data_IF_077526480221
#
_entry.id   IF_077526480221
#
_cell.length_a   1.000
_cell.length_b   1.000
_cell.length_c   1.000
_cell.angle_alpha   90.00
_cell.angle_beta   90.00
_cell.angle_gamma   90.00
#
_symmetry.space_group_name_H-M   'P 1'
#
loop_
_entity.id
_entity.type
_entity.pdbx_description
1 polymer ?
#
# COMPACT_ATOMS: atom_id res chain seq x y z
N UNK A 1 20.53 -17.79 7.43
CA UNK A 1 21.19 -16.92 6.12
C UNK A 1 21.11 -17.80 5.08
N UNK A 2 20.69 -16.54 4.15
CA UNK A 2 20.49 -17.08 2.87
C UNK A 2 22.12 -17.14 1.66
N UNK A 3 22.40 -18.33 1.36
CA UNK A 3 23.39 -18.50 0.39
C UNK A 3 23.46 -17.17 -0.61
N UNK A 4 24.68 -16.10 -0.99
CA UNK A 4 24.99 -15.18 -1.32
C UNK A 4 24.90 -15.67 -2.58
N UNK A 5 25.28 -16.67 -3.48
CA UNK A 5 25.16 -17.63 -4.93
C UNK A 5 23.44 -17.59 -4.93
N UNK A 6 23.12 -18.16 -4.17
CA UNK A 6 21.51 -18.22 -3.96
C UNK A 6 21.00 -16.98 -4.62
N UNK A 7 21.42 -15.93 -3.67
CA UNK A 7 20.40 -14.48 -3.76
C UNK A 7 20.95 -14.07 -4.80
N UNK A 8 21.61 -14.07 -5.78
CA UNK A 8 22.23 -13.39 -6.98
C UNK A 8 21.89 -14.12 -8.33
N UNK A 9 21.46 -15.64 -7.76
CA UNK A 9 21.05 -16.37 -8.96
C UNK A 9 19.61 -16.90 -9.29
N UNK A 10 18.88 -16.46 -8.33
CA UNK A 10 17.84 -16.86 -8.48
C UNK A 10 16.97 -16.41 -9.17
N UNK A 11 16.10 -17.22 -10.13
CA UNK A 11 14.80 -16.40 -10.77
C UNK A 11 13.51 -16.03 -9.97
N UNK A 12 13.38 -15.82 -8.68
CA UNK A 12 12.34 -15.73 -7.40
C UNK A 12 11.93 -14.25 -8.12
N UNK A 13 10.67 -14.02 -8.27
CA UNK A 13 10.19 -12.35 -8.84
C UNK A 13 10.96 -11.13 -8.37
N UNK A 14 10.79 -10.98 -7.13
CA UNK A 14 11.38 -10.40 -6.33
C UNK A 14 12.85 -9.68 -6.33
N UNK A 15 13.59 -11.18 -6.07
CA UNK A 15 15.32 -10.63 -6.56
C UNK A 15 15.48 -9.91 -7.85
N UNK A 16 14.23 -10.49 -9.08
CA UNK A 16 14.72 -10.23 -10.13
C UNK A 16 14.30 -9.04 -10.53
N UNK A 17 13.51 -8.26 -9.99
CA UNK A 17 12.72 -7.05 -10.38
C UNK A 17 14.20 -5.90 -9.12
N UNK A 18 14.14 -6.23 -7.89
CA UNK A 18 15.48 -5.29 -7.04
C UNK A 18 16.96 -5.30 -7.87
N UNK A 19 17.23 -6.35 -8.94
CA UNK A 19 18.33 -6.39 -9.07
C UNK A 19 18.85 -5.45 -10.46
N UNK A 20 17.30 -5.69 -11.62
CA UNK A 20 17.09 -4.52 -12.45
C UNK A 20 16.61 -2.97 -11.56
N UNK A 21 16.03 -2.90 -10.58
CA UNK A 21 16.10 -1.85 -9.80
C UNK A 21 17.58 -0.98 -9.60
N UNK A 22 18.27 -2.00 -9.03
CA UNK A 22 19.74 -1.53 -8.50
C UNK A 22 20.73 -1.54 -9.60
N UNK A 23 20.59 -2.20 -10.88
CA UNK A 23 21.06 -2.00 -11.88
C UNK A 23 21.01 -0.41 -12.50
N UNK A 24 19.27 -0.06 -12.59
CA UNK A 24 18.78 0.47 -14.01
C UNK A 24 18.74 1.97 -13.34
N UNK A 25 18.63 2.06 -12.07
CA UNK A 25 18.49 3.53 -10.92
C UNK A 25 20.09 3.60 -10.22
N UNK A 26 21.04 2.83 -10.55
CA UNK A 26 22.25 2.93 -9.77
C UNK A 26 22.89 4.34 -9.37
N UNK A 27 22.63 5.52 -10.28
CA UNK A 27 23.03 6.70 -9.99
C UNK A 27 22.78 7.28 -9.18
N UNK A 28 20.95 7.25 -9.04
CA UNK A 28 20.06 7.74 -8.43
C UNK A 28 20.34 7.30 -6.95
N UNK A 29 20.25 5.83 -7.21
CA UNK A 29 20.05 5.51 -5.51
C UNK A 29 21.82 6.04 -4.95
N UNK A 30 22.93 6.04 -5.70
CA UNK A 30 23.86 6.22 -4.61
C UNK A 30 23.63 8.04 -4.70
N UNK A 31 23.19 8.76 -5.47
CA UNK A 31 23.03 10.16 -5.37
C UNK A 31 22.24 10.43 -3.62
N UNK A 32 20.59 9.33 -4.01
CA UNK A 32 19.76 9.94 -2.83
C UNK A 32 20.23 9.05 -1.75
N UNK A 33 21.07 7.72 -1.53
CA UNK A 33 21.05 6.62 -0.83
C UNK A 33 19.40 6.34 0.19
N UNK A 34 18.50 6.53 -0.77
CA UNK A 34 17.38 5.81 -0.33
C UNK A 34 16.61 5.67 -1.05
N UNK A 35 15.70 4.21 -1.32
CA UNK A 35 14.63 3.68 -2.07
C UNK A 35 13.02 4.49 -1.32
N UNK A 36 12.14 4.72 -1.93
CA UNK A 36 10.91 4.61 -1.69
C UNK A 36 10.47 3.61 -2.69
N UNK A 37 9.67 2.98 -2.13
CA UNK A 37 8.64 1.73 -2.52
C UNK A 37 7.03 2.10 -2.01
N UNK A 38 6.32 2.60 -3.22
CA UNK A 38 5.06 2.93 -2.86
C UNK A 38 3.69 1.66 -3.68
N UNK A 39 2.89 1.55 -2.35
CA UNK A 39 1.20 1.17 -2.80
C UNK A 39 0.23 2.03 -2.80
N UNK A 40 -0.99 1.60 -4.05
CA UNK A 40 -1.30 2.39 -3.89
C UNK A 40 -2.99 1.68 -3.01
N UNK A 41 -3.83 1.91 -2.94
CA UNK A 41 -4.92 2.45 -2.16
C UNK A 41 -6.10 2.92 -1.82
N UNK A 42 -7.03 2.23 -2.98
CA UNK A 42 -8.66 3.42 -2.84
C UNK A 42 -9.56 3.07 -2.05
N UNK A 43 -9.70 4.28 -0.81
CA UNK A 43 -10.50 3.35 0.42
C UNK A 43 -12.21 3.94 -0.28
N UNK A 44 -12.20 3.14 -0.68
CA UNK A 44 -13.82 3.08 -1.35
C UNK A 44 -14.67 1.97 -0.28
N UNK A 45 -13.92 1.70 0.34
CA UNK A 45 -14.48 0.00 0.75
C UNK A 45 -13.47 0.03 2.01
N UNK A 46 -13.90 -1.18 2.92
CA UNK A 46 -12.63 -1.70 3.89
C UNK A 46 -11.81 -2.66 3.24
N UNK A 47 -10.58 -2.73 3.94
CA UNK A 47 -9.51 -3.50 3.52
C UNK A 47 -10.11 -5.36 3.00
N UNK A 48 -9.50 -5.62 2.33
CA UNK A 48 -9.60 -7.12 2.01
C UNK A 48 -8.64 -7.78 1.36
N UNK A 49 -8.13 -8.74 0.72
CA UNK A 49 -7.30 -9.73 0.45
C UNK A 49 -6.66 -9.25 -0.56
N UNK A 50 -7.18 -8.08 -1.25
CA UNK A 50 -6.91 -7.83 -2.31
C UNK A 50 -5.46 -6.44 -2.22
N UNK A 51 -6.14 -6.10 -0.88
CA UNK A 51 -5.18 -4.35 -0.52
C UNK A 51 -4.02 -5.44 -0.07
N UNK A 52 -4.13 -6.89 1.16
CA UNK A 52 -3.20 -7.56 1.88
C UNK A 52 -2.23 -7.49 0.44
N UNK A 53 -2.49 -8.32 -0.28
CA UNK A 53 -1.67 -8.26 -1.37
C UNK A 53 -0.89 -7.36 -2.20
N UNK A 54 -1.28 -5.87 -2.23
CA UNK A 54 -0.54 -5.16 -2.44
C UNK A 54 0.67 -4.90 -1.79
N UNK A 55 0.68 -4.79 -0.47
CA UNK A 55 1.56 -4.34 0.75
C UNK A 55 2.16 -5.47 1.15
N UNK A 56 1.69 -6.94 0.48
CA UNK A 56 2.49 -8.09 0.81
C UNK A 56 3.63 -8.03 -0.21
N UNK A 57 3.51 -7.63 -1.41
CA UNK A 57 4.06 -8.22 -2.70
C UNK A 57 5.34 -6.54 -2.88
N UNK A 58 4.90 -5.69 -2.14
CA UNK A 58 5.89 -4.97 -1.94
C UNK A 58 6.93 -4.90 -0.99
N UNK A 59 6.29 -5.29 -0.06
CA UNK A 59 6.95 -5.87 0.97
C UNK A 59 8.05 -7.28 0.80
N UNK A 60 7.68 -8.01 -0.29
CA UNK A 60 8.70 -9.09 -0.88
C UNK A 60 9.93 -8.54 -1.31
N UNK A 61 9.57 -7.43 -1.77
CA UNK A 61 10.93 -6.52 -2.76
C UNK A 61 11.53 -5.82 -1.49
N UNK A 62 10.78 -5.62 -0.68
CA UNK A 62 11.88 -4.87 0.56
C UNK A 62 12.73 -5.78 0.65
N UNK A 63 11.85 -7.18 1.28
CA UNK A 63 12.95 -8.44 1.75
C UNK A 63 14.00 -8.44 0.59
N UNK A 64 13.72 -8.82 -0.88
CA UNK A 64 14.49 -9.27 -1.43
C UNK A 64 15.54 -8.11 -1.41
N UNK A 65 15.87 -6.70 -1.25
CA UNK A 65 16.56 -5.99 -0.80
C UNK A 65 17.66 -5.90 -0.10
N UNK A 66 16.71 -6.36 1.46
CA UNK A 66 17.61 -6.54 2.18
C UNK A 66 18.68 -7.47 2.30
N UNK A 67 18.07 -8.40 1.36
CA UNK A 67 19.23 -10.12 1.32
C UNK A 67 20.12 -9.42 -0.09
N UNK A 68 19.85 -8.23 -0.93
CA UNK A 68 21.19 -8.67 -1.74
C UNK A 68 21.91 -6.91 -1.41
N UNK A 69 21.24 -5.91 -1.12
CA UNK A 69 22.00 -5.05 -0.42
C UNK A 69 21.50 -4.15 0.63
N UNK A 70 22.03 -3.25 1.54
CA UNK A 70 21.55 -2.71 2.64
C UNK A 70 21.72 -1.17 1.84
N UNK A 71 20.50 -0.76 1.64
CA UNK A 71 20.45 0.61 1.55
C UNK A 71 18.92 1.15 2.42
N UNK A 72 19.19 2.37 3.08
CA UNK A 72 17.61 3.23 3.03
C UNK A 72 16.17 2.70 2.48
N UNK A 73 14.80 2.05 3.31
CA UNK A 73 14.18 2.16 2.33
C UNK A 73 12.91 2.89 3.29
N UNK A 74 11.70 3.41 2.51
CA UNK A 74 10.46 3.40 3.22
C UNK A 74 9.53 2.59 2.35
N UNK A 75 7.92 2.30 2.84
CA UNK A 75 7.06 1.72 2.09
C UNK A 75 6.41 3.22 2.21
N UNK A 76 5.74 4.07 1.23
CA UNK A 76 4.61 4.82 1.43
C UNK A 76 3.19 3.95 0.76
N UNK A 77 1.89 3.94 1.79
CA UNK A 77 0.91 3.73 1.72
C UNK A 77 0.42 4.72 1.07
N UNK A 78 -0.13 5.21 -0.28
CA UNK A 78 -0.62 6.07 -0.53
C UNK A 78 -2.31 5.77 -1.17
N UNK A 79 -3.33 6.72 -0.15
CA UNK A 79 -4.67 6.89 0.06
C UNK A 79 -4.87 7.66 -1.31
N UNK A 80 -5.75 6.93 -2.44
CA UNK A 80 -6.65 8.06 -3.44
C UNK A 80 -8.11 8.18 -2.70
N UNK A 81 -8.01 8.89 -1.66
CA UNK A 81 -9.27 9.44 -1.21
C UNK A 81 -9.86 10.22 -1.19
N UNK A 82 -9.53 11.39 -2.65
CA UNK A 82 -10.07 12.40 -3.08
C UNK A 82 -10.71 11.26 -4.21
N UNK A 83 -10.71 10.14 -4.81
CA UNK A 83 -11.47 9.80 -5.78
C UNK A 83 -13.10 9.19 -5.53
N UNK A 84 -13.96 9.64 -6.37
CA UNK A 84 -15.24 9.71 -6.39
C UNK A 84 -15.30 8.85 -6.35
N UNK A 85 -16.70 8.77 -5.37
CA UNK A 85 -17.51 6.94 -4.63
C UNK A 85 -17.93 6.56 -6.45
N UNK A 86 -17.75 5.19 -7.06
CA UNK A 86 -18.19 4.60 -7.98
C UNK A 86 -19.54 3.94 -7.49
N UNK A 87 -19.46 3.23 -6.71
CA UNK A 87 -20.37 2.20 -6.33
C UNK A 87 -20.43 2.41 -4.80
N UNK A 88 -21.91 2.11 -4.27
CA UNK A 88 -21.49 1.54 -2.87
C UNK A 88 -21.37 0.09 -2.36
N UNK A 89 -20.57 0.44 -1.68
CA UNK A 89 -19.87 -1.50 -1.28
C UNK A 89 -21.51 -2.00 -0.50
N UNK A 90 -21.05 -3.63 -0.40
CA UNK A 90 -21.83 -4.21 0.01
C UNK A 90 -21.49 -3.85 1.41
N UNK A 91 -22.32 -4.76 2.27
CA UNK A 91 -22.48 -4.73 4.01
C UNK A 91 -22.21 -3.14 4.58
N UNK A 92 -22.60 -2.22 3.94
CA UNK A 92 -22.13 -0.76 4.48
C UNK A 92 -23.59 -0.91 5.60
N UNK A 93 -23.52 -0.27 6.71
CA UNK A 93 -24.85 0.20 7.20
C UNK A 93 -24.89 2.11 6.62
N UNK A 94 -26.46 2.08 6.98
CA UNK A 94 -26.96 3.50 6.21
C UNK A 94 -26.41 3.44 4.62
N UNK A 95 -26.23 2.54 3.89
CA UNK A 95 -26.30 2.60 2.83
C UNK A 95 -26.32 3.85 1.71
N UNK A 96 -27.69 4.47 2.14
CA UNK A 96 -28.53 5.90 1.85
C UNK A 96 -27.65 6.85 1.61
N UNK A 97 -26.51 7.21 3.19
CA UNK A 97 -25.79 7.64 2.51
C UNK A 97 -24.67 7.94 1.74
N UNK A 98 -24.03 6.67 1.66
CA UNK A 98 -23.17 6.64 0.30
C UNK A 98 -24.18 6.52 -0.88
N UNK A 99 -25.40 6.38 -1.07
CA UNK A 99 -25.86 6.13 -2.71
C UNK A 99 -26.39 7.84 -3.37
N UNK A 100 -26.86 8.44 -1.89
CA UNK A 100 -26.82 10.43 -2.05
C UNK A 100 -25.48 10.53 -2.18
N UNK A 101 -24.08 9.95 -2.16
CA UNK A 101 -23.61 10.56 -2.59
C UNK A 101 -22.93 10.10 -3.70
N UNK A 102 -23.02 9.34 -4.42
CA UNK A 102 -22.27 8.77 -5.31
C UNK A 102 -21.60 10.17 -6.44
N UNK A 103 -20.12 9.65 -6.62
CA UNK A 103 -19.41 10.30 -7.42
C UNK A 103 -18.57 11.52 -6.83
N UNK A 104 -19.06 12.11 -5.39
CA UNK A 104 -18.24 12.89 -4.60
C UNK A 104 -16.94 12.51 -4.17
N UNK A 105 -15.90 13.01 -4.24
CA UNK A 105 -14.79 12.66 -3.31
C UNK A 105 -15.14 11.77 -1.52
N UNK A 106 -14.04 10.99 -1.50
CA UNK A 106 -14.64 9.78 -0.85
C UNK A 106 -14.23 10.58 0.99
N UNK A 107 -13.43 12.01 0.62
CA UNK A 107 -13.13 12.41 1.71
C UNK A 107 -14.36 13.57 2.02
N UNK A 108 -15.31 13.92 1.52
CA UNK A 108 -16.29 14.67 1.73
C UNK A 108 -17.52 13.69 1.89
N UNK A 109 -17.71 12.42 1.79
CA UNK A 109 -19.05 11.75 2.16
C UNK A 109 -19.10 11.41 3.91
N UNK A 110 -20.00 11.73 4.29
CA UNK A 110 -20.20 11.87 6.10
C UNK A 110 -19.54 10.09 6.09
N UNK A 111 -19.08 9.73 7.17
CA UNK A 111 -19.07 8.39 7.41
C UNK A 111 -20.64 7.45 7.86
N UNK A 112 -20.53 6.50 7.12
CA UNK A 112 -22.08 5.75 7.36
C UNK A 112 -21.60 4.93 8.29
N UNK A 113 -20.91 4.90 9.31
CA UNK A 113 -20.53 3.92 10.61
C UNK A 113 -20.65 5.16 11.55
N UNK A 114 -20.27 6.53 11.37
CA UNK A 114 -20.48 8.01 12.59
C UNK A 114 -19.70 7.48 13.51
N UNK A 115 -18.01 6.89 12.62
CA UNK A 115 -17.55 6.78 13.38
C UNK A 115 -15.89 7.96 13.65
N UNK A 116 -16.14 8.35 12.31
CA UNK A 116 -15.21 9.30 11.50
C UNK A 116 -15.94 10.57 11.18
N UNK A 117 -15.17 11.71 10.79
CA UNK A 117 -15.51 12.60 9.84
C UNK A 117 -15.97 12.29 8.66
N UNK A 118 -15.16 11.72 7.65
CA UNK A 118 -16.02 11.07 6.08
C UNK A 118 -15.48 9.67 5.96
N UNK A 119 -15.85 8.94 5.06
CA UNK A 119 -15.95 7.83 4.46
C UNK A 119 -14.72 7.17 3.75
N UNK A 120 -13.52 8.13 3.63
CA UNK A 120 -12.75 8.24 3.31
C UNK A 120 -11.74 8.29 4.95
N UNK A 121 -11.57 9.09 5.09
CA UNK A 121 -10.89 8.77 7.08
C UNK A 121 -11.32 6.97 7.58
N UNK A 122 -12.60 7.21 7.30
CA UNK A 122 -12.86 5.29 8.19
C UNK A 122 -11.98 4.83 7.29
N UNK A 123 -12.22 4.08 6.34
CA UNK A 123 -11.36 3.24 5.43
C UNK A 123 -10.15 3.32 5.67
N UNK A 124 -9.30 4.55 5.53
CA UNK A 124 -7.92 4.89 5.75
C UNK A 124 -7.45 4.51 7.30
N UNK A 125 -8.69 4.56 8.03
CA UNK A 125 -8.01 3.99 9.73
C UNK A 125 -8.19 2.52 9.69
N UNK A 126 -9.33 1.94 8.87
CA UNK A 126 -9.23 0.59 8.84
C UNK A 126 -8.27 -0.15 8.36
N UNK A 127 -7.48 0.91 7.03
CA UNK A 127 -6.14 0.54 6.58
C UNK A 127 -4.99 0.35 7.57
N UNK A 128 -4.85 1.36 8.08
CA UNK A 128 -3.90 1.56 9.16
C UNK A 128 -3.68 0.42 10.43
N UNK A 129 -4.73 -0.16 10.55
CA UNK A 129 -5.29 -0.78 11.77
C UNK A 129 -5.17 -2.72 10.97
N UNK A 130 -5.30 -2.57 9.74
CA UNK A 130 -5.20 -3.69 9.17
C UNK A 130 -3.58 -3.99 8.70
N UNK A 131 -3.16 -2.92 8.44
CA UNK A 131 -1.56 -3.18 8.23
C UNK A 131 -0.65 -3.34 9.23
N UNK A 132 -1.00 -2.95 10.29
CA UNK A 132 -0.41 -2.96 11.82
C UNK A 132 -0.63 -4.17 12.31
N UNK A 133 -2.18 -4.73 12.40
CA UNK A 133 -2.06 -6.05 12.79
C UNK A 133 -1.69 -7.65 11.91
N UNK A 134 -1.13 -6.79 10.64
CA UNK A 134 -0.03 -7.66 10.38
C UNK A 134 1.16 -7.87 10.19
N UNK A 135 1.56 -6.58 11.22
CA UNK A 135 3.01 -6.12 10.88
C UNK A 135 3.97 -5.46 9.99
N UNK A 136 3.06 -4.85 9.05
CA UNK A 136 3.48 -3.83 7.69
C UNK A 136 4.36 -3.29 8.39
N UNK A 137 5.27 -2.43 8.02
CA UNK A 137 6.19 -0.99 8.22
C UNK A 137 5.71 -0.25 7.11
N UNK A 138 5.31 0.68 7.35
CA UNK A 138 4.54 2.01 6.08
C UNK A 138 4.25 3.51 6.99
N UNK A 139 4.53 4.31 6.19
CA UNK A 139 4.28 5.62 5.76
C UNK A 139 3.12 5.63 5.06
N UNK A 140 1.78 6.57 5.74
CA UNK A 140 0.90 6.66 5.68
C UNK A 140 0.80 8.06 4.73
#
# INVERSE_FOLDING_TARGET
>A
MLDNNLIQSTSSWPFVEIRKLLKDRKDLIKAKNKIVFQTGYGPSGLPHIGTFGEVARTSMMINALNHIQEIDHELITFSDDMDGLRKVPENIPNDKVLKDNLGKPLTTIPDPFNKFNSFGEHNNEMLKDFLNKFNFKFVF
#
